data_IF_917542855768
#
_entry.id   IF_917542855768
#
_cell.length_a   1.000
_cell.length_b   1.000
_cell.length_c   1.000
_cell.angle_alpha   90.00
_cell.angle_beta   90.00
_cell.angle_gamma   90.00
#
_symmetry.space_group_name_H-M   'P 1'
#
loop_
_entity.id
_entity.type
_entity.pdbx_description
1 polymer ?
#
# COMPACT_ATOMS: atom_id res chain seq x y z
N UNK A 1 12.47 41.87 -5.77
CA UNK A 1 11.29 40.64 -5.40
C UNK A 1 11.60 39.41 -5.69
N UNK A 2 12.44 38.90 -6.93
CA UNK A 2 12.94 38.01 -6.83
C UNK A 2 13.51 36.75 -5.97
N UNK A 3 14.76 37.46 -5.33
CA UNK A 3 15.69 36.81 -4.08
C UNK A 3 14.80 36.15 -2.74
N UNK A 4 13.97 37.16 -2.41
CA UNK A 4 13.26 36.06 -1.46
C UNK A 4 12.49 35.11 -1.92
N UNK A 5 11.89 34.65 -3.12
CA UNK A 5 11.46 33.72 -3.67
C UNK A 5 12.28 32.85 -4.09
N UNK A 6 13.61 33.40 -4.77
CA UNK A 6 14.40 31.82 -5.07
C UNK A 6 15.07 31.27 -3.24
N UNK A 7 15.14 31.92 -2.48
CA UNK A 7 15.49 31.94 -0.93
C UNK A 7 14.41 30.89 -0.64
N UNK A 8 13.52 31.40 -0.48
CA UNK A 8 11.73 30.21 -0.06
C UNK A 8 12.47 29.24 -1.26
N UNK A 9 12.48 28.94 -2.49
CA UNK A 9 12.09 28.19 -3.22
C UNK A 9 13.54 26.84 -2.66
N UNK A 10 14.95 27.16 -2.60
CA UNK A 10 16.07 26.68 -2.37
C UNK A 10 15.91 25.73 -1.00
N UNK A 11 15.26 26.77 -0.09
CA UNK A 11 15.03 26.42 1.93
C UNK A 11 13.81 25.04 1.07
N UNK A 12 12.75 25.17 0.61
CA UNK A 12 11.77 24.13 0.25
C UNK A 12 12.12 22.64 0.03
N UNK A 13 13.00 22.78 -1.69
CA UNK A 13 13.70 22.29 -1.68
C UNK A 13 15.25 20.93 -1.12
N UNK A 14 15.19 21.83 0.01
CA UNK A 14 16.57 20.89 0.62
C UNK A 14 15.34 20.41 2.27
N UNK A 15 14.77 20.96 2.42
CA UNK A 15 14.02 20.57 3.93
C UNK A 15 13.69 18.81 3.70
N UNK A 16 14.03 18.53 5.25
CA UNK A 16 13.98 17.09 5.24
C UNK A 16 12.72 16.48 4.73
N UNK A 17 13.10 15.70 4.48
CA UNK A 17 11.48 14.71 3.82
C UNK A 17 10.68 14.45 4.33
N UNK A 18 10.79 14.91 6.32
CA UNK A 18 9.74 14.63 7.67
C UNK A 18 9.56 16.35 8.02
N UNK A 19 9.39 17.04 7.67
CA UNK A 19 9.28 17.91 8.46
C UNK A 19 8.14 18.42 8.63
N UNK A 20 7.29 18.11 7.71
CA UNK A 20 5.57 18.94 7.46
C UNK A 20 4.81 18.25 7.35
N UNK A 21 4.83 16.55 7.57
CA UNK A 21 3.90 15.57 7.74
C UNK A 21 4.24 14.87 8.76
N UNK A 22 3.12 14.38 8.93
CA UNK A 22 2.82 13.34 9.88
C UNK A 22 3.02 11.69 9.70
N UNK A 23 3.56 11.66 8.53
CA UNK A 23 3.78 10.51 7.61
C UNK A 23 4.95 10.43 6.72
N UNK A 24 5.67 9.44 6.52
CA UNK A 24 6.74 9.30 5.20
C UNK A 24 5.90 9.11 4.33
N UNK A 25 5.20 8.39 3.86
CA UNK A 25 4.74 8.30 2.54
C UNK A 25 4.17 9.46 2.15
N UNK A 26 3.63 10.50 2.87
CA UNK A 26 3.51 11.74 2.14
C UNK A 26 4.66 12.54 1.69
N UNK A 27 5.57 12.55 3.09
CA UNK A 27 6.83 13.24 2.56
C UNK A 27 7.75 12.67 1.32
N UNK A 28 7.59 11.89 0.72
CA UNK A 28 8.67 11.18 -0.21
C UNK A 28 7.86 10.97 -1.45
N UNK A 29 6.64 11.27 -1.35
CA UNK A 29 6.26 11.16 -2.90
C UNK A 29 5.99 12.40 -3.75
N UNK A 30 6.37 12.06 -5.40
CA UNK A 30 6.03 12.73 -5.91
C UNK A 30 4.54 13.52 -5.73
N UNK A 31 4.82 14.87 -5.89
CA UNK A 31 3.32 15.78 -6.41
C UNK A 31 2.44 15.24 -7.79
N UNK A 32 3.32 15.00 -8.61
CA UNK A 32 3.48 14.59 -10.10
C UNK A 32 3.42 13.27 -10.29
N UNK A 33 2.68 12.20 -10.72
CA UNK A 33 3.27 11.09 -11.52
C UNK A 33 4.11 11.26 -12.51
N UNK A 34 5.40 10.89 -12.16
CA UNK A 34 6.39 10.30 -12.88
C UNK A 34 5.82 9.45 -14.18
N UNK A 35 6.15 9.45 -15.19
CA UNK A 35 5.54 8.78 -16.40
C UNK A 35 6.72 7.24 -16.17
N UNK A 36 6.59 5.94 -16.00
CA UNK A 36 7.26 4.93 -15.75
C UNK A 36 8.15 5.21 -14.21
N UNK A 37 7.40 5.72 -13.43
CA UNK A 37 8.39 5.78 -12.03
C UNK A 37 7.13 5.34 -11.18
N UNK A 38 7.36 4.65 -9.60
CA UNK A 38 6.56 4.54 -8.50
C UNK A 38 6.51 5.73 -8.14
N UNK A 39 5.55 5.83 -6.99
CA UNK A 39 4.99 7.13 -6.65
C UNK A 39 6.24 8.26 -5.32
N UNK A 40 7.18 7.17 -5.52
CA UNK A 40 8.02 8.09 -4.31
C UNK A 40 9.46 8.45 -4.61
N UNK A 41 10.21 9.25 -4.02
CA UNK A 41 11.96 9.51 -4.24
C UNK A 41 12.77 7.98 -4.19
N UNK A 42 13.67 7.99 -4.98
CA UNK A 42 14.33 6.51 -5.21
C UNK A 42 15.39 7.09 -4.20
N UNK A 43 15.98 5.64 -3.96
CA UNK A 43 17.23 6.01 -3.28
C UNK A 43 17.08 6.93 -1.04
N UNK A 44 15.50 6.64 -1.34
CA UNK A 44 15.52 7.01 0.38
C UNK A 44 15.57 6.21 1.22
N UNK A 45 16.74 6.68 2.58
CA UNK A 45 16.75 6.54 3.39
C UNK A 45 16.25 7.29 4.79
N UNK A 46 15.23 6.92 5.17
CA UNK A 46 14.26 8.05 6.44
C UNK A 46 14.01 6.95 7.50
N UNK A 47 14.12 8.07 8.57
CA UNK A 47 13.89 7.47 10.03
C UNK A 47 12.41 8.49 10.30
N UNK A 48 11.60 8.41 11.03
CA UNK A 48 10.70 9.65 11.77
C UNK A 48 9.92 8.73 12.81
N UNK A 49 9.30 9.39 13.53
CA UNK A 49 8.12 9.47 13.99
C UNK A 49 7.01 9.48 13.63
N UNK A 50 6.04 8.50 13.30
CA UNK A 50 5.02 8.10 12.56
C UNK A 50 3.68 8.52 13.14
N UNK A 51 2.45 9.14 13.24
CA UNK A 51 1.04 9.13 14.25
C UNK A 51 0.42 8.43 12.92
N UNK A 52 -0.67 8.10 13.80
CA UNK A 52 -1.95 7.68 12.55
C UNK A 52 -2.85 8.71 11.70
N UNK A 53 -3.42 8.04 10.90
CA UNK A 53 -3.63 9.04 10.19
C UNK A 53 -5.46 9.32 10.85
N UNK A 54 -5.76 8.19 11.92
CA UNK A 54 -7.12 8.52 12.48
C UNK A 54 -7.24 9.64 13.59
N UNK A 55 -5.69 9.70 14.16
CA UNK A 55 -5.44 10.49 15.54
C UNK A 55 -4.66 11.44 15.33
N UNK A 56 -3.64 11.93 14.16
CA UNK A 56 -2.79 13.25 13.86
C UNK A 56 -3.33 14.19 14.44
N UNK A 57 -2.48 14.88 15.28
CA UNK A 57 -2.51 16.19 16.15
C UNK A 57 -4.20 16.13 16.85
N UNK A 58 -4.32 15.22 17.65
CA UNK A 58 -5.03 14.70 18.79
C UNK A 58 -4.25 14.11 20.22
N UNK A 59 -4.80 14.33 21.31
CA UNK A 59 -4.51 13.60 22.63
C UNK A 59 -4.15 12.29 22.51
N UNK A 60 -4.81 11.61 21.35
CA UNK A 60 -5.09 10.09 21.34
C UNK A 60 -4.15 9.54 20.31
N UNK A 61 -2.99 10.25 19.58
CA UNK A 61 -1.85 10.24 18.76
C UNK A 61 -0.98 8.90 19.45
N UNK A 62 -0.66 8.14 18.65
CA UNK A 62 0.27 6.79 18.61
C UNK A 62 1.68 7.13 18.12
N UNK A 63 2.98 7.48 18.95
CA UNK A 63 4.03 7.75 17.83
C UNK A 63 4.70 6.73 17.44
N UNK A 64 4.59 6.48 16.26
CA UNK A 64 5.57 4.83 15.45
C UNK A 64 6.49 5.27 15.25
N UNK A 65 7.83 4.77 15.31
CA UNK A 65 9.26 4.76 14.56
C UNK A 65 9.21 3.79 13.47
N UNK A 66 9.48 4.39 11.84
CA UNK A 66 8.72 4.40 10.74
C UNK A 66 10.49 4.47 9.92
N UNK A 67 10.94 3.42 9.62
CA UNK A 67 12.10 3.36 8.96
C UNK A 67 12.00 2.89 7.37
N UNK A 68 11.84 3.96 6.24
CA UNK A 68 11.35 3.67 4.95
C UNK A 68 12.57 3.96 3.94
N UNK A 69 12.73 2.96 2.92
CA UNK A 69 14.23 2.66 2.29
C UNK A 69 12.92 2.56 0.80
N UNK A 70 13.43 2.76 0.00
CA UNK A 70 13.27 2.96 -1.56
C UNK A 70 14.11 2.83 -2.27
N UNK A 71 14.22 1.78 -3.41
CA UNK A 71 15.23 1.29 -4.24
C UNK A 71 15.08 2.56 -4.98
N UNK A 72 15.92 1.92 -6.46
CA UNK A 72 16.02 2.86 -7.56
C UNK A 72 14.61 3.28 -8.47
N UNK A 73 13.82 2.75 -8.08
CA UNK A 73 12.60 2.72 -9.04
C UNK A 73 11.39 3.67 -8.13
N UNK A 74 12.10 3.47 -6.47
CA UNK A 74 11.13 4.71 -5.80
C UNK A 74 10.31 3.76 -5.14
N UNK A 75 9.73 2.55 -5.38
CA UNK A 75 8.95 1.58 -4.45
C UNK A 75 10.02 0.96 -3.10
N UNK A 76 8.99 0.74 -2.58
CA UNK A 76 9.73 0.50 -0.97
C UNK A 76 9.72 -1.17 -0.73
N UNK A 77 11.51 -1.18 -1.44
CA UNK A 77 12.32 -2.06 -0.96
C UNK A 77 13.94 -1.76 -0.72
N UNK A 78 14.29 -2.58 0.09
CA UNK A 78 15.99 -2.36 -0.04
C UNK A 78 16.46 -1.80 -1.13
N UNK A 79 16.39 -3.21 -2.37
CA UNK A 79 16.85 -2.99 -3.92
C UNK A 79 16.19 -3.05 -4.36
N UNK A 80 16.18 -2.57 -5.94
CA UNK A 80 15.39 -3.27 -7.14
C UNK A 80 15.41 -4.71 -7.23
N UNK A 81 14.86 -5.29 -7.70
CA UNK A 81 14.26 -6.55 -8.47
C UNK A 81 13.73 -6.84 -9.55
N UNK A 82 14.71 -7.27 -10.76
CA UNK A 82 14.11 -7.28 -12.05
C UNK A 82 13.40 -8.42 -12.16
N UNK A 83 14.07 -9.45 -11.36
CA UNK A 83 13.64 -10.86 -11.86
C UNK A 83 13.07 -11.54 -10.88
N UNK A 84 12.02 -10.85 -10.37
CA UNK A 84 11.28 -11.69 -8.86
C UNK A 84 10.77 -12.96 -8.86
N UNK A 85 10.84 -14.32 -8.12
CA UNK A 85 10.00 -14.89 -7.91
C UNK A 85 8.72 -15.09 -7.47
N UNK A 86 8.51 -14.19 -6.69
CA UNK A 86 7.07 -13.42 -6.21
C UNK A 86 7.37 -11.75 -6.50
N UNK A 87 5.94 -10.96 -7.11
CA UNK A 87 6.12 -10.20 -6.96
C UNK A 87 4.43 -9.31 -6.43
N UNK A 88 4.68 -8.58 -5.58
CA UNK A 88 3.41 -8.08 -4.46
C UNK A 88 2.98 -6.63 -5.24
N UNK A 89 1.68 -6.66 -5.67
CA UNK A 89 1.12 -5.89 -6.52
C UNK A 89 -0.33 -5.47 -5.27
N UNK A 90 -0.47 -4.26 -4.99
CA UNK A 90 -1.49 -3.73 -4.10
C UNK A 90 -1.25 -2.06 -3.51
N UNK A 91 -2.55 -1.88 -2.65
CA UNK A 91 -2.36 -0.35 -2.18
C UNK A 91 -1.26 -0.07 -0.89
N UNK A 92 -2.13 1.21 -0.04
CA UNK A 92 -0.92 1.10 1.34
C UNK A 92 -0.76 0.13 2.23
N UNK A 93 -1.60 -0.99 2.26
CA UNK A 93 -1.61 -2.19 3.16
C UNK A 93 0.04 -2.85 2.79
N UNK A 94 -0.23 -3.09 1.15
CA UNK A 94 1.07 -4.11 0.92
C UNK A 94 2.39 -3.17 0.93
N UNK A 95 2.11 -1.79 0.52
CA UNK A 95 3.26 -0.91 0.61
C UNK A 95 3.67 -0.52 2.25
N UNK A 96 3.15 -1.02 2.77
CA UNK A 96 3.19 -1.07 4.98
C UNK A 96 3.22 -0.02 5.21
N UNK A 97 2.25 1.07 4.74
CA UNK A 97 1.97 2.59 5.50
C UNK A 97 1.93 2.21 7.52
N UNK A 98 2.85 2.95 8.10
CA UNK A 98 2.70 2.99 9.45
C UNK A 98 3.59 1.42 9.80
N UNK A 99 4.25 1.06 9.26
CA UNK A 99 5.13 0.02 9.42
C UNK A 99 6.86 0.30 8.94
N UNK A 100 7.86 -0.19 9.99
CA UNK A 100 9.25 0.16 9.66
C UNK A 100 9.42 -0.76 8.48
N UNK A 101 10.98 -0.65 8.19
CA UNK A 101 10.82 -1.54 7.13
C UNK A 101 11.09 -2.95 7.23
N UNK A 102 11.67 -3.71 7.94
CA UNK A 102 11.51 -4.89 8.24
C UNK A 102 9.89 -5.15 9.00
N UNK A 103 9.08 -4.44 9.40
CA UNK A 103 7.97 -5.28 9.20
C UNK A 103 6.87 -5.28 8.23
N UNK A 104 7.46 -4.52 7.29
CA UNK A 104 6.62 -4.89 5.66
C UNK A 104 6.15 -6.40 5.06
N UNK A 105 5.13 -6.50 4.70
CA UNK A 105 4.53 -7.90 4.29
C UNK A 105 5.89 -8.44 3.39
N UNK A 106 6.40 -7.89 2.48
CA UNK A 106 7.28 -8.31 1.97
C UNK A 106 8.72 -8.91 2.40
N UNK A 107 9.32 -8.07 3.56
CA UNK A 107 10.46 -8.29 4.39
C UNK A 107 10.26 -9.41 5.27
N UNK A 108 8.79 -9.69 5.73
CA UNK A 108 8.51 -10.63 6.97
C UNK A 108 8.01 -12.32 5.93
N UNK A 109 7.49 -11.92 4.49
CA UNK A 109 7.96 -13.06 3.87
C UNK A 109 9.41 -13.87 3.24
N UNK A 110 9.87 -12.83 2.95
CA UNK A 110 11.43 -12.70 2.68
C UNK A 110 12.33 -13.76 4.35
N UNK A 111 11.91 -13.44 5.24
CA UNK A 111 12.32 -13.83 6.29
C UNK A 111 11.72 -15.45 6.91
N UNK A 112 10.11 -15.74 6.03
CA UNK A 112 9.81 -16.58 6.39
C UNK A 112 10.39 -18.04 4.98
N UNK A 113 10.59 -16.93 4.12
CA UNK A 113 11.43 -18.17 3.15
C UNK A 113 12.70 -18.34 3.18
N UNK A 114 13.34 -18.04 4.24
CA UNK A 114 14.63 -17.97 4.82
C UNK A 114 15.65 -17.28 3.80
N UNK A 115 15.18 -15.91 2.75
CA UNK A 115 16.01 -15.43 1.82
C UNK A 115 15.88 -16.37 0.91
N UNK A 116 15.36 -17.58 0.53
CA UNK A 116 15.74 -18.20 -0.70
C UNK A 116 14.83 -17.82 -1.92
N UNK A 117 13.65 -17.13 -1.40
CA UNK A 117 12.46 -16.53 -2.65
C UNK A 117 13.03 -14.59 -2.88
N UNK A 118 13.37 -14.69 -3.99
CA UNK A 118 13.17 -13.10 -4.88
C UNK A 118 11.92 -12.50 -4.53
N UNK A 119 11.37 -11.78 -4.04
CA UNK A 119 10.57 -10.86 -3.20
C UNK A 119 10.62 -9.45 -3.86
N UNK A 120 9.54 -8.98 -4.54
CA UNK A 120 9.44 -7.75 -5.16
C UNK A 120 8.34 -7.11 -4.35
N UNK A 121 8.10 -5.76 -3.77
CA UNK A 121 6.76 -5.36 -3.70
C UNK A 121 6.85 -4.00 -4.44
N UNK A 122 5.76 -4.18 -5.42
CA UNK A 122 5.73 -2.77 -6.20
C UNK A 122 4.58 -2.36 -5.63
N UNK A 123 3.96 -1.88 -4.55
CA UNK A 123 2.94 -1.23 -4.02
C UNK A 123 3.57 0.36 -3.31
N UNK A 124 2.66 1.10 -3.54
CA UNK A 124 1.18 1.15 -4.21
C UNK A 124 1.33 1.24 -5.81
N UNK A 125 0.67 0.28 -6.33
CA UNK A 125 0.50 0.00 -7.54
C UNK A 125 -0.50 -0.95 -8.09
N UNK A 126 -1.43 -0.43 -10.25
CA UNK A 126 -2.00 -1.53 -10.21
C UNK A 126 -2.21 -2.81 -11.11
N UNK A 127 -2.57 -3.46 -11.49
CA UNK A 127 -2.30 -4.21 -12.64
C UNK A 127 -2.44 -3.87 -14.34
N UNK A 128 -2.40 -2.53 -14.39
CA UNK A 128 -2.22 -1.86 -15.49
C UNK A 128 -0.67 -1.06 -15.31
N UNK A 129 -0.34 -0.95 -14.24
CA UNK A 129 1.41 -0.45 -14.22
C UNK A 129 2.21 -2.01 -14.05
N UNK A 130 1.62 -2.72 -13.63
CA UNK A 130 2.20 -3.80 -14.06
C UNK A 130 2.56 -4.30 -15.01
N UNK A 131 1.13 -4.37 -16.35
CA UNK A 131 1.46 -4.43 -17.70
C UNK A 131 2.18 -3.26 -18.07
N UNK A 132 3.05 -2.41 -17.91
CA UNK A 132 3.13 -1.30 -18.22
C UNK A 132 4.86 -1.83 -17.92
N UNK A 133 5.14 -2.07 -16.61
CA UNK A 133 6.58 -2.75 -16.41
C UNK A 133 7.38 -3.60 -17.13
N UNK A 134 6.30 -4.91 -17.01
CA UNK A 134 6.33 -5.96 -18.00
C UNK A 134 6.78 -5.87 -19.61
N UNK A 135 5.66 -5.10 -20.02
CA UNK A 135 6.33 -4.64 -21.34
C UNK A 135 7.17 -3.67 -21.61
N UNK A 136 7.74 -3.07 -21.17
CA UNK A 136 8.94 -1.83 -21.03
C UNK A 136 10.36 -3.09 -20.88
N UNK A 137 10.12 -4.43 -20.26
CA UNK A 137 11.26 -5.49 -19.69
C UNK A 137 12.28 -4.81 -18.62
N UNK A 138 11.36 -3.60 -17.64
CA UNK A 138 12.04 -3.23 -16.47
C UNK A 138 11.83 -4.40 -15.95
N UNK A 139 10.60 -5.15 -15.61
CA UNK A 139 10.55 -6.27 -14.03
C UNK A 139 9.94 -7.50 -15.84
N UNK A 140 11.12 -8.93 -15.32
CA UNK A 140 10.89 -9.57 -15.87
C UNK A 140 9.35 -10.32 -14.93
N UNK A 141 8.84 -11.33 -16.10
CA UNK A 141 7.97 -11.99 -15.36
C UNK A 141 7.84 -12.81 -14.17
N UNK A 142 7.16 -12.95 -13.04
CA UNK A 142 7.39 -13.23 -11.85
C UNK A 142 6.74 -15.08 -11.84
N UNK A 143 6.99 -15.79 -10.92
CA UNK A 143 6.28 -17.02 -10.95
C UNK A 143 4.80 -16.69 -10.04
N UNK A 144 5.22 -15.82 -9.49
CA UNK A 144 3.64 -15.94 -8.50
C UNK A 144 3.28 -14.04 -8.50
N UNK A 145 2.29 -13.95 -9.07
CA UNK A 145 1.58 -12.69 -8.74
C UNK A 145 0.59 -12.64 -7.49
N UNK A 146 1.20 -11.52 -6.22
CA UNK A 146 -0.06 -11.54 -5.11
C UNK A 146 -0.39 -10.40 -5.62
N UNK A 147 -1.36 -10.23 -5.62
CA UNK A 147 -2.35 -8.78 -5.82
C UNK A 147 -3.01 -8.49 -4.58
N UNK A 148 -3.29 -7.77 -3.91
CA UNK A 148 -4.36 -7.15 -2.91
C UNK A 148 -5.17 -6.03 -2.58
N UNK A 149 -6.12 -5.95 -2.28
CA UNK A 149 -6.54 -4.54 -1.99
C UNK A 149 -7.45 -4.80 -0.78
N UNK A 150 -7.64 -3.70 -0.11
CA UNK A 150 -8.50 -3.47 1.06
C UNK A 150 -9.77 -3.68 0.96
N UNK A 151 -10.66 -4.36 1.99
CA UNK A 151 -11.85 -4.48 1.27
C UNK A 151 -12.88 -3.07 0.58
N UNK A 152 -12.63 -2.06 1.76
CA UNK A 152 -13.11 -0.47 1.12
C UNK A 152 -12.77 -0.30 -0.08
N UNK A 153 -12.00 -0.75 -0.89
CA UNK A 153 -11.70 -0.36 -2.34
C UNK A 153 -12.44 -0.89 -3.40
N UNK A 154 -12.39 -0.93 -4.45
CA UNK A 154 -13.00 -1.51 -5.86
C UNK A 154 -11.77 -1.94 -6.82
N UNK A 155 -11.84 -2.77 -7.15
CA UNK A 155 -10.85 -3.04 -7.87
C UNK A 155 -10.75 -2.38 -9.57
N UNK A 156 -10.05 -1.87 -9.98
CA UNK A 156 -10.31 -1.15 -11.29
C UNK A 156 -9.87 -1.98 -12.69
N UNK A 157 -11.08 -2.47 -13.68
CA UNK A 157 -10.42 -2.54 -15.04
C UNK A 157 -9.08 -2.64 -15.61
N UNK A 158 -8.38 -3.70 -15.94
CA UNK A 158 -6.84 -2.74 -16.19
C UNK A 158 -6.90 -2.75 -17.54
N UNK A 159 -5.93 -1.60 -17.80
CA UNK A 159 -5.93 -0.73 -19.16
C UNK A 159 -4.62 -1.41 -19.57
N UNK A 160 -4.49 -2.08 -20.87
CA UNK A 160 -3.53 -2.24 -21.42
C UNK A 160 -2.47 -1.70 -21.70
N UNK A 161 -1.05 -1.16 -21.88
CA UNK A 161 -0.34 -0.26 -22.05
C UNK A 161 -0.21 -0.01 -23.12
N UNK A 162 0.05 1.36 -23.77
CA UNK A 162 -0.19 1.25 -25.59
C UNK A 162 0.97 2.86 -25.34
N UNK A 163 2.32 2.34 -25.98
CA UNK A 163 3.51 3.13 -25.93
C UNK A 163 2.89 4.71 -26.64
N UNK A 164 1.51 4.48 -27.81
CA UNK A 164 1.95 5.56 -27.96
C UNK A 164 1.03 7.00 -27.65
N UNK A 165 0.27 6.31 -26.72
CA UNK A 165 -0.53 7.17 -25.87
C UNK A 165 0.01 8.33 -24.77
N UNK A 166 1.41 8.54 -25.06
CA UNK A 166 2.17 9.13 -23.95
C UNK A 166 2.99 10.20 -24.30
N UNK A 167 2.72 11.15 -25.43
CA UNK A 167 3.62 11.92 -26.03
C UNK A 167 3.00 13.13 -25.57
N UNK A 168 2.69 13.65 -24.58
CA UNK A 168 2.55 15.02 -24.08
C UNK A 168 4.17 15.68 -23.72
N UNK A 169 4.46 16.91 -24.04
CA UNK A 169 5.97 17.49 -24.08
C UNK A 169 6.08 17.73 -22.37
N UNK A 170 5.34 17.86 -21.60
CA UNK A 170 5.43 17.52 -20.37
C UNK A 170 5.92 16.30 -19.68
N UNK A 171 5.04 14.98 -20.08
CA UNK A 171 5.67 13.77 -19.75
C UNK A 171 7.04 13.08 -20.48
N UNK A 172 7.50 14.13 -21.98
CA UNK A 172 8.73 13.66 -22.65
C UNK A 172 9.94 14.41 -21.74
N UNK A 173 9.56 16.23 -20.90
CA UNK A 173 10.29 16.48 -19.69
C UNK A 173 10.79 15.76 -18.83
N UNK A 174 9.38 15.00 -17.87
CA UNK A 174 9.74 14.08 -17.16
C UNK A 174 10.05 13.15 -17.14
N UNK A 175 10.51 12.28 -18.31
CA UNK A 175 11.03 11.32 -18.65
C UNK A 175 12.41 11.75 -19.07
N UNK A 176 12.90 12.74 -19.62
CA UNK A 176 14.27 13.27 -19.54
C UNK A 176 14.56 13.53 -18.19
N UNK A 177 14.48 14.20 -17.12
CA UNK A 177 14.73 14.42 -16.45
C UNK A 177 14.98 13.36 -15.30
N UNK A 178 14.10 12.38 -14.91
CA UNK A 178 14.02 10.96 -14.67
C UNK A 178 13.74 11.37 -13.39
N UNK A 179 14.43 10.08 -12.87
CA UNK A 179 14.19 9.95 -11.24
C UNK A 179 16.12 10.92 -10.33
N UNK A 180 16.58 11.54 -11.39
CA UNK A 180 17.74 12.09 -10.95
C UNK A 180 16.99 13.21 -9.89
N UNK A 181 18.27 13.29 -8.95
CA UNK A 181 18.01 14.44 -7.94
C UNK A 181 17.22 15.64 -8.14
N UNK A 182 17.77 16.51 -9.40
CA UNK A 182 17.05 17.30 -9.51
C UNK A 182 15.52 17.53 -9.67
N UNK A 183 15.22 16.33 -10.03
CA UNK A 183 13.77 16.41 -10.21
C UNK A 183 12.87 16.43 -8.87
N UNK A 184 13.87 15.77 -8.15
CA UNK A 184 13.47 15.37 -6.72
C UNK A 184 13.69 17.12 -5.99
N UNK A 185 14.59 17.74 -6.33
CA UNK A 185 14.30 18.61 -5.47
C UNK A 185 13.23 19.82 -6.33
N UNK A 186 13.40 19.44 -7.72
CA UNK A 186 12.21 20.61 -8.11
C UNK A 186 10.90 20.38 -7.71
N UNK A 187 10.69 18.75 -7.42
CA UNK A 187 9.50 18.69 -7.08
C UNK A 187 8.99 18.70 -5.36
N UNK A 188 9.99 18.48 -4.77
CA UNK A 188 9.92 19.42 -2.70
C UNK A 188 9.97 20.65 -2.59
N UNK A 189 10.87 21.81 -3.97
CA UNK A 189 10.11 22.76 -3.78
C UNK A 189 8.72 23.21 -4.35
N UNK A 190 8.13 22.90 -5.27
CA UNK A 190 6.65 22.87 -5.85
C UNK A 190 6.22 22.14 -4.70
N UNK A 191 6.30 21.29 -3.73
CA UNK A 191 5.17 20.76 -2.62
C UNK A 191 4.69 22.35 -1.59
N UNK A 192 5.76 23.12 -1.74
CA UNK A 192 5.59 24.07 -0.71
C UNK A 192 4.92 23.81 0.74
N UNK A 193 5.85 22.68 1.34
CA UNK A 193 5.42 22.16 2.47
C UNK A 193 5.71 23.03 3.69
N UNK A 194 6.06 24.62 4.01
CA UNK A 194 6.35 25.42 4.74
C UNK A 194 4.75 26.50 4.94
N UNK A 195 4.48 26.18 3.52
CA UNK A 195 3.33 27.42 3.67
C UNK A 195 1.39 25.84 3.72
N UNK A 196 2.20 24.99 3.28
CA UNK A 196 0.87 23.74 3.57
C UNK A 196 0.87 23.15 5.32
N UNK A 197 2.10 23.79 6.17
CA UNK A 197 2.13 23.67 7.46
C UNK A 197 1.36 24.74 8.19
N UNK A 198 1.95 26.08 7.78
CA UNK A 198 1.16 27.00 8.21
C UNK A 198 -0.44 26.59 7.91
N UNK A 199 -0.76 26.62 6.45
CA UNK A 199 -2.32 26.18 6.72
C UNK A 199 -3.07 25.44 7.32
N UNK A 200 -2.37 24.29 7.71
CA UNK A 200 -2.86 23.27 8.08
C UNK A 200 -3.08 23.55 9.60
N UNK A 201 -2.01 24.59 10.79
CA UNK A 201 -2.06 25.11 11.75
C UNK A 201 -3.21 26.16 11.88
N UNK A 202 -3.28 27.01 10.90
CA UNK A 202 -4.57 27.81 11.14
C UNK A 202 -6.02 27.19 10.49
N UNK A 203 -5.79 26.21 10.23
CA UNK A 203 -7.53 25.35 9.79
C UNK A 203 -7.54 24.33 10.53
N UNK A 204 -6.29 23.85 11.83
CA UNK A 204 -6.44 23.20 12.54
C UNK A 204 -6.70 22.43 12.30
N UNK A 205 -6.12 21.65 11.09
CA UNK A 205 -6.17 19.90 10.58
C UNK A 205 -5.86 19.17 11.70
N UNK A 206 -6.47 17.85 12.00
CA UNK A 206 -6.67 17.03 13.00
C UNK A 206 -7.18 15.67 12.37
N UNK A 207 -6.72 14.45 12.62
CA UNK A 207 -7.43 13.33 12.62
C UNK A 207 -8.47 13.22 12.92
N UNK A 208 -9.37 12.97 12.12
CA UNK A 208 -10.74 12.69 12.42
C UNK A 208 -11.57 11.02 12.54
N UNK A 209 -10.87 10.34 13.14
CA UNK A 209 -10.85 9.14 13.65
C UNK A 209 -12.22 9.27 14.61
N UNK A 210 -13.13 8.32 14.95
CA UNK A 210 -14.12 7.70 15.68
C UNK A 210 -13.33 6.80 16.79
N UNK A 211 -14.27 7.20 18.21
CA UNK A 211 -13.94 5.95 19.22
C UNK A 211 -14.44 4.81 18.79
N UNK A 212 -13.72 3.90 19.62
CA UNK A 212 -14.92 2.27 19.69
C UNK A 212 -15.66 2.94 20.84
N UNK A 213 -16.45 2.11 20.47
CA UNK A 213 -17.97 2.05 21.81
C UNK A 213 -17.95 1.33 22.99
N UNK A 214 -16.66 0.50 22.97
CA UNK A 214 -16.51 0.31 24.36
C UNK A 214 -15.45 0.64 25.17
N UNK A 215 -15.26 2.02 24.61
CA UNK A 215 -14.65 2.55 24.96
C UNK A 215 -12.72 2.21 25.16
N UNK A 216 -12.45 1.75 24.64
CA UNK A 216 -10.94 1.13 24.21
C UNK A 216 -10.37 2.54 23.28
N UNK A 217 -9.24 2.72 23.49
CA UNK A 217 -8.50 3.82 22.59
C UNK A 217 -8.08 3.19 21.45
N UNK A 218 -9.09 3.06 20.73
CA UNK A 218 -9.18 2.26 19.34
C UNK A 218 -10.06 3.41 18.75
N UNK A 219 -9.43 3.41 17.33
CA UNK A 219 -10.23 4.67 16.66
C UNK A 219 -10.55 3.89 15.45
N UNK A 220 -11.68 4.12 14.72
CA UNK A 220 -11.93 3.95 13.49
C UNK A 220 -12.31 4.81 12.13
N UNK A 221 -12.51 4.56 10.86
CA UNK A 221 -12.37 5.72 9.80
C UNK A 221 -13.75 6.15 9.99
N UNK A 222 -14.18 7.23 9.64
CA UNK A 222 -15.81 8.09 10.19
C UNK A 222 -15.99 7.42 8.38
N UNK A 223 -17.21 6.80 8.34
CA UNK A 223 -18.20 6.62 7.25
C UNK A 223 -18.37 5.57 6.64
N UNK A 224 -17.71 4.74 7.20
CA UNK A 224 -17.28 3.06 6.90
C UNK A 224 -18.79 2.63 7.34
N UNK A 225 -19.81 2.33 6.87
CA UNK A 225 -21.31 1.96 7.48
C UNK A 225 -21.81 0.58 6.78
N UNK A 226 -22.10 -0.07 7.62
CA UNK A 226 -22.66 -1.54 7.23
C UNK A 226 -21.61 -2.48 6.18
N UNK A 227 -20.58 -2.46 6.02
CA UNK A 227 -19.37 -2.94 4.85
C UNK A 227 -19.59 -2.63 3.25
N UNK A 228 -19.59 -3.61 2.42
CA UNK A 228 -19.23 -3.40 0.63
C UNK A 228 -20.96 -3.41 0.34
N UNK A 229 -21.00 -2.55 -0.13
CA UNK A 229 -22.45 -2.56 -1.09
C UNK A 229 -23.08 -3.77 -2.41
N UNK A 230 -23.63 -4.60 -1.63
CA UNK A 230 -23.94 -6.11 -2.33
C UNK A 230 -24.18 -6.45 -3.82
N UNK A 231 -24.06 -4.73 -4.94
CA UNK A 231 -24.42 -5.15 -5.58
C UNK A 231 -23.06 -4.81 -6.62
N UNK A 232 -21.93 -4.33 -5.81
CA UNK A 232 -20.69 -4.77 -6.73
C UNK A 232 -19.61 -5.64 -6.34
N UNK A 233 -20.53 -6.50 -5.51
CA UNK A 233 -19.20 -7.63 -5.85
C UNK A 233 -19.23 -8.82 -7.10
N UNK A 234 -19.94 -8.92 -7.40
CA UNK A 234 -19.98 -9.41 -8.89
C UNK A 234 -19.00 -9.13 -9.84
N UNK A 235 -18.91 -7.73 -9.76
CA UNK A 235 -18.27 -6.84 -11.24
C UNK A 235 -17.15 -7.07 -10.37
N UNK A 236 -16.49 -6.80 -8.99
CA UNK A 236 -15.25 -6.86 -8.49
C UNK A 236 -14.62 -8.17 -8.74
N UNK A 237 -15.54 -9.71 -8.27
CA UNK A 237 -15.25 -10.66 -8.63
C UNK A 237 -14.67 -10.77 -10.33
N UNK A 238 -15.82 -10.55 -11.02
CA UNK A 238 -15.00 -10.61 -12.66
C UNK A 238 -14.20 -9.70 -12.92
N UNK A 239 -13.85 -8.49 -12.21
CA UNK A 239 -12.38 -7.84 -12.35
C UNK A 239 -11.24 -8.55 -11.94
N UNK A 240 -11.23 -9.08 -10.79
CA UNK A 240 -10.15 -10.07 -10.29
C UNK A 240 -9.84 -11.42 -11.07
N UNK A 241 -10.73 -11.77 -11.30
CA UNK A 241 -11.14 -12.59 -12.47
C UNK A 241 -10.11 -12.83 -13.76
N UNK A 242 -10.58 -11.53 -14.32
CA UNK A 242 -9.69 -10.97 -15.42
C UNK A 242 -8.09 -10.77 -15.43
N UNK A 243 -7.85 -10.12 -13.93
CA UNK A 243 -6.29 -10.35 -13.34
C UNK A 243 -5.99 -11.52 -13.78
N UNK A 244 -6.39 -12.84 -13.28
CA UNK A 244 -5.81 -13.70 -12.85
C UNK A 244 -5.74 -14.74 -14.77
N UNK A 245 -6.60 -14.12 -15.34
CA UNK A 245 -6.75 -15.15 -16.89
C UNK A 245 -5.90 -14.08 -17.79
N UNK A 246 -5.30 -12.49 -17.16
CA UNK A 246 -4.22 -12.27 -17.99
C UNK A 246 -2.54 -12.62 -17.44
N UNK A 247 -2.51 -12.91 -15.86
CA UNK A 247 -1.48 -14.00 -15.68
C UNK A 247 -0.99 -14.68 -15.99
N UNK A 248 -2.20 -15.89 -16.02
CA UNK A 248 -2.19 -17.19 -16.67
C UNK A 248 -1.54 -17.32 -17.85
N UNK A 249 -2.15 -16.25 -18.93
CA UNK A 249 -1.78 -15.89 -20.08
C UNK A 249 -0.32 -16.09 -20.65
N UNK A 250 0.17 -15.16 -19.74
CA UNK A 250 1.73 -14.75 -19.07
C UNK A 250 2.66 -16.42 -18.64
N UNK A 251 1.97 -16.99 -17.84
CA UNK A 251 2.45 -18.46 -17.29
C UNK A 251 2.61 -17.60 -16.04
N UNK A 252 2.31 -16.56 -15.78
CA UNK A 252 2.21 -16.35 -14.22
C UNK A 252 1.07 -16.94 -13.22
N UNK A 253 1.76 -17.44 -12.17
CA UNK A 253 0.64 -17.54 -11.32
C UNK A 253 0.04 -16.92 -10.46
N UNK A 254 -1.64 -16.58 -10.10
CA UNK A 254 -1.65 -15.24 -9.38
C UNK A 254 -2.55 -15.73 -8.11
N UNK A 255 -2.68 -14.92 -7.22
CA UNK A 255 -3.03 -15.06 -5.37
C UNK A 255 -3.72 -14.12 -5.04
N UNK A 256 -4.39 -13.92 -4.98
CA UNK A 256 -5.60 -12.88 -4.60
C UNK A 256 -5.83 -12.97 -2.70
N UNK A 257 -5.32 -12.02 -2.58
CA UNK A 257 -5.13 -11.66 -0.71
C UNK A 257 -6.01 -10.22 -0.39
N UNK A 258 -7.36 -10.69 -0.11
CA UNK A 258 -8.14 -9.31 0.53
C UNK A 258 -7.80 -9.13 1.81
N UNK A 259 -7.94 -7.74 2.03
CA UNK A 259 -7.60 -7.35 3.39
C UNK A 259 -8.81 -6.88 3.90
N UNK A 260 -8.90 -6.96 5.39
CA UNK A 260 -9.97 -6.77 5.85
C UNK A 260 -10.31 -5.08 6.19
N UNK A 261 -11.17 -4.31 6.86
CA UNK A 261 -11.18 -2.94 7.21
C UNK A 261 -10.90 -3.48 8.57
N UNK A 262 -10.53 -2.80 9.37
CA UNK A 262 -10.51 -2.65 11.02
C UNK A 262 -11.69 -2.63 11.45
N UNK A 263 -12.86 -1.70 10.89
CA UNK A 263 -14.37 -1.64 10.92
C UNK A 263 -14.63 -3.51 10.88
N UNK A 264 -14.47 -4.13 9.65
CA UNK A 264 -14.68 -5.22 9.83
C UNK A 264 -14.18 -6.34 10.77
N UNK A 265 -12.92 -6.09 11.22
CA UNK A 265 -12.07 -7.05 12.12
C UNK A 265 -12.49 -6.81 13.64
N UNK A 266 -12.89 -5.67 13.75
CA UNK A 266 -13.00 -5.26 15.23
C UNK A 266 -14.41 -4.58 15.41
N UNK A 267 -15.41 -5.32 14.49
CA UNK A 267 -17.05 -5.06 14.53
C UNK A 267 -18.00 -4.96 15.69
N UNK A 268 -17.71 -5.81 16.51
CA UNK A 268 -18.00 -5.45 17.75
C UNK A 268 -17.37 -3.92 18.49
N UNK A 269 -16.33 -3.39 18.14
CA UNK A 269 -16.13 -2.02 18.38
C UNK A 269 -16.62 -0.69 18.12
N UNK A 270 -17.25 -1.06 16.69
CA UNK A 270 -18.26 -0.49 16.12
C UNK A 270 -19.48 -0.36 16.09
N UNK A 271 -20.52 0.33 15.71
CA UNK A 271 -21.93 0.16 16.36
C UNK A 271 -22.25 -0.52 14.82
N UNK A 272 -21.83 -1.63 14.68
CA UNK A 272 -22.08 -2.84 13.36
C UNK A 272 -23.26 -3.81 14.23
N UNK A 273 -24.06 -4.05 13.78
CA UNK A 273 -25.28 -5.52 14.43
C UNK A 273 -24.31 -6.43 14.14
N UNK A 274 -23.42 -6.91 12.98
CA UNK A 274 -23.07 -7.70 12.79
C UNK A 274 -21.62 -7.67 12.22
N UNK A 275 -20.73 -8.98 12.10
CA UNK A 275 -19.69 -8.65 11.03
C UNK A 275 -20.23 -8.54 10.04
N UNK A 276 -19.22 -7.95 9.06
CA UNK A 276 -19.79 -7.49 7.76
C UNK A 276 -19.14 -9.02 6.80
N UNK A 277 -19.91 -9.33 6.10
CA UNK A 277 -20.11 -10.53 5.40
C UNK A 277 -19.36 -10.57 3.99
N UNK A 278 -19.20 -9.46 3.60
CA UNK A 278 -18.66 -9.30 2.01
C UNK A 278 -17.45 -10.06 1.70
N UNK A 279 -15.95 -10.13 2.67
CA UNK A 279 -15.43 -10.60 2.38
C UNK A 279 -15.02 -12.68 1.71
N UNK A 280 -16.22 -12.53 2.86
CA UNK A 280 -16.51 -14.37 2.85
C UNK A 280 -17.43 -14.36 2.13
N UNK A 281 -17.87 -13.95 1.41
CA UNK A 281 -18.98 -13.96 0.18
C UNK A 281 -18.29 -14.07 -1.48
N UNK A 282 -17.10 -13.05 -0.95
CA UNK A 282 -16.61 -12.95 -2.37
C UNK A 282 -15.19 -13.54 -2.40
N UNK A 283 -14.83 -14.43 -1.19
CA UNK A 283 -13.84 -15.31 -1.26
C UNK A 283 -14.33 -16.82 -1.96
N UNK A 284 -15.81 -16.80 -1.41
CA UNK A 284 -16.59 -18.00 -1.82
C UNK A 284 -16.73 -18.35 -3.35
N UNK A 285 -16.82 -16.81 -4.01
CA UNK A 285 -17.70 -16.53 -5.70
C UNK A 285 -15.63 -16.86 -5.82
N UNK A 286 -14.99 -16.25 -5.66
CA UNK A 286 -13.34 -16.22 -6.29
C UNK A 286 -13.20 -18.23 -6.26
N UNK A 287 -13.08 -18.79 -5.03
CA UNK A 287 -12.61 -20.06 -5.25
C UNK A 287 -13.65 -20.82 -5.97
N UNK A 288 -15.44 -20.71 -6.09
CA UNK A 288 -15.93 -21.26 -7.29
C UNK A 288 -15.73 -20.80 -9.03
N UNK A 289 -14.35 -20.02 -8.94
CA UNK A 289 -14.30 -19.60 -9.93
C UNK A 289 -12.28 -19.84 -10.47
N UNK A 290 -11.83 -21.18 -9.76
CA UNK A 290 -10.78 -21.11 -9.47
C UNK A 290 -10.06 -20.06 -8.85
N UNK A 291 -10.22 -19.12 -8.24
CA UNK A 291 -9.08 -18.04 -7.72
C UNK A 291 -8.36 -18.58 -6.95
N UNK A 292 -7.00 -18.47 -6.77
CA UNK A 292 -6.32 -19.25 -5.36
C UNK A 292 -6.32 -17.51 -4.54
N UNK A 293 -6.92 -17.69 -3.44
CA UNK A 293 -7.18 -16.75 -2.43
C UNK A 293 -6.55 -16.93 -1.28
N UNK A 294 -6.21 -16.11 -0.04
CA UNK A 294 -6.20 -15.97 1.26
C UNK A 294 -6.77 -15.68 2.01
N UNK A 295 -7.77 -16.04 2.50
CA UNK A 295 -8.88 -15.37 3.19
C UNK A 295 -8.31 -14.42 4.64
N UNK A 296 -7.98 -13.37 4.82
CA UNK A 296 -7.37 -13.07 5.76
C UNK A 296 -8.00 -12.70 6.64
N UNK A 297 -9.81 -12.10 6.82
CA UNK A 297 -10.75 -11.90 7.40
C UNK A 297 -10.73 -13.31 8.24
N UNK A 298 -10.72 -14.46 8.02
CA UNK A 298 -10.74 -15.69 8.28
C UNK A 298 -9.70 -15.90 9.08
N UNK A 299 -8.63 -15.82 9.04
CA UNK A 299 -7.50 -15.74 9.22
C UNK A 299 -7.10 -14.68 10.84
N UNK A 300 -7.74 -13.49 10.42
CA UNK A 300 -7.64 -12.62 11.55
C UNK A 300 -8.81 -12.81 12.86
N UNK A 301 -10.00 -13.51 12.45
CA UNK A 301 -10.74 -14.15 13.65
C UNK A 301 -10.28 -15.04 14.00
N UNK A 302 -9.29 -16.28 13.32
CA UNK A 302 -9.50 -17.09 14.12
C UNK A 302 -7.84 -16.98 15.03
N UNK A 303 -7.35 -16.18 14.94
CA UNK A 303 -6.19 -15.28 15.34
C UNK A 303 -6.93 -14.71 16.84
N UNK A 304 -8.15 -13.80 16.48
CA UNK A 304 -8.74 -13.38 17.86
C UNK A 304 -9.21 -14.13 19.13
N UNK A 305 -9.64 -15.24 18.40
CA UNK A 305 -10.41 -16.07 19.26
C UNK A 305 -9.46 -16.91 20.55
N UNK A 306 -7.97 -16.77 19.82
CA UNK A 306 -6.97 -17.66 20.87
C UNK A 306 -5.62 -16.58 21.52
N UNK A 307 -5.75 -15.02 21.25
CA UNK A 307 -4.89 -14.01 20.92
C UNK A 307 -5.46 -12.54 21.39
N UNK A 308 -5.01 -12.00 22.14
CA UNK A 308 -5.53 -10.97 22.88
C UNK A 308 -4.68 -9.59 22.06
N UNK A 309 -3.90 -9.84 21.40
CA UNK A 309 -3.24 -8.76 20.47
C UNK A 309 -3.97 -8.24 19.17
N UNK A 310 -3.60 -6.71 18.75
CA UNK A 310 -4.15 -6.17 18.01
C UNK A 310 -3.39 -6.60 17.29
N UNK A 311 -4.15 -6.46 15.97
CA UNK A 311 -3.95 -6.81 14.45
C UNK A 311 -3.75 -5.23 13.70
N UNK A 312 -3.91 -4.40 14.30
CA UNK A 312 -4.36 -2.80 13.63
C UNK A 312 -3.90 -1.90 14.50
N UNK A 313 -3.29 -0.91 13.90
CA UNK A 313 -2.84 -0.09 15.03
C UNK A 313 -3.78 0.77 15.32
N UNK A 314 -3.76 1.15 16.95
CA UNK A 314 -5.04 2.19 17.74
C UNK A 314 -5.52 2.89 16.80
N UNK A 315 -4.49 4.37 16.73
CA UNK A 315 -5.13 5.50 16.15
C UNK A 315 -4.82 5.84 14.31
N UNK A 316 -5.04 4.22 13.65
CA UNK A 316 -4.44 4.17 11.96
C UNK A 316 -5.48 3.46 11.68
N UNK A 317 -5.42 2.95 9.94
CA UNK A 317 -6.67 2.36 9.37
C UNK A 317 -5.42 1.42 9.05
N UNK A 318 -4.63 0.83 8.94
CA UNK A 318 -3.81 0.12 8.26
C UNK A 318 -3.29 -0.79 9.82
N UNK A 319 -2.90 -2.27 9.18
CA UNK A 319 -2.31 -3.24 10.12
C UNK A 319 -1.45 -2.76 10.76
N UNK A 320 -0.81 -3.92 11.90
CA UNK A 320 0.35 -3.34 12.73
C UNK A 320 1.21 -4.29 12.57
N UNK A 321 2.55 -4.80 12.80
CA UNK A 321 3.40 -5.60 12.94
C UNK A 321 2.83 -7.29 13.03
N UNK A 322 2.25 -7.32 14.22
CA UNK A 322 1.59 -8.35 14.70
C UNK A 322 0.89 -9.03 13.05
N UNK A 323 -0.18 -8.16 12.54
CA UNK A 323 -0.62 -8.56 11.50
C UNK A 323 0.08 -9.48 10.23
N UNK A 324 1.42 -8.25 9.70
CA UNK A 324 2.13 -9.09 8.54
C UNK A 324 2.79 -9.65 9.18
N UNK A 325 2.92 -10.04 10.34
CA UNK A 325 3.57 -11.60 10.80
C UNK A 325 2.85 -12.93 10.54
N UNK A 326 1.31 -12.72 11.14
CA UNK A 326 0.83 -13.69 10.81
C UNK A 326 -0.01 -14.22 9.55
N UNK A 327 0.02 -13.10 8.34
CA UNK A 327 -0.14 -13.30 6.65
C UNK A 327 1.19 -13.60 6.49
N UNK A 328 2.30 -13.15 7.01
CA UNK A 328 3.35 -14.02 6.31
C UNK A 328 3.41 -15.37 6.11
N UNK A 329 3.44 -15.85 7.67
CA UNK A 329 3.06 -17.21 8.15
C UNK A 329 2.41 -17.72 7.06
N UNK A 330 1.29 -17.11 6.93
CA UNK A 330 0.20 -17.97 6.18
C UNK A 330 0.19 -18.06 4.88
N UNK A 331 0.91 -17.31 4.29
CA UNK A 331 1.12 -16.99 2.71
C UNK A 331 2.17 -18.21 2.87
N UNK A 332 3.33 -17.63 3.52
CA UNK A 332 4.25 -19.01 3.17
C UNK A 332 4.11 -20.54 3.12
N UNK A 333 3.06 -20.89 4.01
CA UNK A 333 2.42 -22.09 4.22
C UNK A 333 1.58 -22.38 3.00
N UNK A 334 0.52 -21.33 2.68
CA UNK A 334 -0.27 -21.58 1.28
C UNK A 334 1.04 -21.86 -0.03
N UNK A 335 1.40 -20.96 -0.14
CA UNK A 335 2.00 -20.62 -1.20
C UNK A 335 2.74 -22.50 -1.78
N UNK A 336 3.61 -23.05 -0.39
CA UNK A 336 4.43 -23.89 -0.18
C UNK A 336 3.34 -25.64 -0.58
N UNK A 337 2.64 -25.28 0.29
CA UNK A 337 1.41 -26.36 -0.02
C UNK A 337 0.51 -26.79 -1.69
N UNK A 338 0.53 -25.64 -1.91
CA UNK A 338 -0.11 -25.61 -3.74
C UNK A 338 1.06 -25.22 -4.28
N UNK A 339 2.12 -25.36 -4.06
CA UNK A 339 3.54 -25.40 -5.38
C UNK A 339 3.48 -24.14 -5.96
N UNK A 340 2.64 -22.93 -5.28
CA UNK A 340 2.85 -21.83 -6.50
C UNK A 340 4.36 -21.43 -7.10
N UNK A 341 5.02 -21.55 -6.38
CA UNK A 341 6.74 -21.18 -6.34
C UNK A 341 7.54 -22.22 -7.75
N UNK A 342 6.81 -23.36 -8.02
CA UNK A 342 7.16 -24.48 -8.82
C UNK A 342 6.99 -24.37 -10.55
N UNK A 343 7.88 -24.44 -11.04
CA UNK A 343 7.82 -24.61 -12.70
C UNK A 343 6.80 -25.61 -13.01
#
# INVERSE_FOLDING_TARGET
>A
MVLPILIWGITEAFLPVTAFTHRNSEAICFVTKIPHAASYYPHIDSKMQAVGDLCHHTPYQVYKEEIWKTDEWGFRNQHFVSDPDILIVGDSFMQGTSLSQNQTLAAKLGEEFGGNVKIYNMSPSSMSELDRYLALGIIQKPKLLIFSMVERNVPEPMVPYNPGQNSTLKNTIKTLLGYGNLNVYLDKAFKQYSIKWIQSRINHVKGQGIPAVDGSNMFFLNGIKDGHPAGDLMKEADVILSYKKYCEQRGIRFLFLPMPNKETVYFEKVPFVKQPDYLFTLDSVLKARNVATLNTLQLYNEYRRTQSRYLYHLDDTHWNSNATGLVSKALCRYITAEQLLKK
#
